data_IF_126823083756
#
_entry.id   IF_126823083756
#
_cell.length_a   1.000
_cell.length_b   1.000
_cell.length_c   1.000
_cell.angle_alpha   90.00
_cell.angle_beta   90.00
_cell.angle_gamma   90.00
#
_symmetry.space_group_name_H-M   'P 1'
#
loop_
_entity.id
_entity.type
_entity.pdbx_description
1 polymer ?
#
# COMPACT_ATOMS: atom_id res chain seq x y z
N UNK A 1 -13.84 6.10 18.76
CA UNK A 1 -13.65 6.72 17.59
C UNK A 1 -12.63 6.07 17.16
N UNK A 2 -12.45 5.03 16.35
CA UNK A 2 -10.97 4.09 16.04
C UNK A 2 -10.26 5.06 15.44
N UNK A 3 -8.62 4.57 15.41
CA UNK A 3 -7.76 5.63 14.84
C UNK A 3 -7.39 4.86 13.88
N UNK A 4 -7.13 5.14 12.42
CA UNK A 4 -6.34 4.65 11.15
C UNK A 4 -5.38 5.38 10.89
N UNK A 5 -3.90 4.46 11.24
CA UNK A 5 -2.75 4.89 10.84
C UNK A 5 -1.97 4.79 10.16
N UNK A 6 -1.76 5.00 9.07
CA UNK A 6 -1.04 3.98 7.94
C UNK A 6 0.50 4.75 7.57
N UNK A 7 1.84 3.54 7.80
CA UNK A 7 2.90 3.91 7.68
C UNK A 7 3.39 3.78 6.72
N UNK A 8 4.22 4.90 5.68
CA UNK A 8 4.86 4.51 4.37
C UNK A 8 6.32 4.87 4.62
N UNK A 9 7.02 4.37 4.02
CA UNK A 9 8.26 5.05 3.29
C UNK A 9 8.23 5.20 1.92
N UNK A 10 9.08 6.01 1.29
CA UNK A 10 9.56 6.36 -0.18
C UNK A 10 11.31 5.94 -0.21
N UNK A 11 11.05 5.54 -1.20
CA UNK A 11 12.92 5.49 -1.78
C UNK A 11 12.68 6.22 -2.97
N UNK A 12 13.62 7.14 -3.37
CA UNK A 12 13.64 7.82 -4.57
C UNK A 12 15.49 7.26 -5.14
N UNK A 13 15.44 7.01 -6.44
CA UNK A 13 16.40 6.80 -6.71
C UNK A 13 16.92 7.87 -7.95
N UNK A 14 18.27 8.37 -7.68
CA UNK A 14 18.66 9.54 -8.18
C UNK A 14 19.38 9.53 -9.69
N UNK A 15 19.46 9.94 -10.74
CA UNK A 15 19.67 9.19 -12.03
C UNK A 15 20.93 10.86 -12.03
N UNK A 16 22.25 11.06 -11.68
CA UNK A 16 23.33 11.81 -11.79
C UNK A 16 23.32 11.79 -13.13
N UNK A 17 23.17 11.43 -14.29
CA UNK A 17 23.44 11.42 -15.69
C UNK A 17 22.33 12.52 -16.49
N UNK A 18 21.11 11.47 -15.59
CA UNK A 18 20.19 12.89 -16.42
C UNK A 18 19.99 14.04 -15.64
N UNK A 19 20.24 13.79 -14.11
CA UNK A 19 19.85 15.32 -13.36
C UNK A 19 18.10 15.04 -13.01
N UNK A 20 17.86 13.59 -12.72
CA UNK A 20 16.61 14.02 -12.75
C UNK A 20 16.47 12.79 -11.37
N UNK A 21 15.41 12.15 -11.20
CA UNK A 21 14.89 10.78 -10.01
C UNK A 21 14.21 10.25 -11.44
N UNK A 22 14.98 8.74 -11.33
CA UNK A 22 15.29 7.69 -12.57
C UNK A 22 13.73 6.42 -11.70
N UNK A 23 13.83 6.37 -10.73
CA UNK A 23 12.68 5.24 -9.99
C UNK A 23 12.36 6.09 -8.58
N UNK A 24 11.25 5.17 -7.90
CA UNK A 24 10.62 5.73 -6.68
C UNK A 24 10.01 4.13 -6.67
N UNK A 25 10.72 3.97 -5.21
CA UNK A 25 9.94 2.28 -4.46
C UNK A 25 8.96 3.19 -3.20
N UNK A 26 8.16 2.61 -2.99
CA UNK A 26 7.51 2.86 -1.80
C UNK A 26 6.81 1.37 -0.97
N UNK A 27 6.93 1.21 0.32
CA UNK A 27 6.72 0.33 0.90
C UNK A 27 5.60 0.89 2.43
N UNK A 28 4.44 0.30 2.02
CA UNK A 28 3.37 0.51 3.00
C UNK A 28 2.61 -0.18 3.51
N UNK A 29 2.32 -0.29 5.07
CA UNK A 29 1.67 -0.81 5.82
C UNK A 29 -0.01 -0.51 6.28
N UNK A 30 -0.65 -1.28 5.29
CA UNK A 30 -2.52 -0.61 5.84
C UNK A 30 -2.76 -1.85 6.44
N UNK A 31 -1.78 -3.27 6.25
CA UNK A 31 -2.51 -4.73 7.21
C UNK A 31 -2.45 -4.33 8.78
N UNK A 32 -1.15 -3.62 9.32
CA UNK A 32 -1.38 -3.22 10.79
C UNK A 32 -2.50 -2.56 11.17
N UNK A 33 -2.93 -1.32 10.82
CA UNK A 33 -3.91 -0.27 11.25
C UNK A 33 -5.47 -1.23 10.88
N UNK A 34 -5.65 -1.80 9.75
CA UNK A 34 -6.89 -2.27 9.20
C UNK A 34 -6.95 -3.65 10.73
N UNK A 35 -6.00 -4.17 10.65
CA UNK A 35 -6.42 -5.45 11.75
C UNK A 35 -6.21 -4.91 13.19
N UNK A 36 -6.50 -3.71 13.61
CA UNK A 36 -6.58 -3.22 14.78
C UNK A 36 -7.11 -2.32 14.96
N UNK A 37 -8.30 -2.23 13.43
CA UNK A 37 -9.62 -1.59 13.77
C UNK A 37 -10.39 -2.33 13.50
N UNK A 38 -10.40 -3.48 12.77
CA UNK A 38 -11.50 -4.71 12.31
C UNK A 38 -11.19 -5.92 13.50
N UNK A 39 -10.20 -5.89 14.33
CA UNK A 39 -9.79 -7.15 15.10
C UNK A 39 -9.92 -8.45 14.48
N UNK A 40 -10.07 -8.61 13.22
CA UNK A 40 -10.07 -9.93 12.74
C UNK A 40 -9.08 -10.10 11.31
N UNK A 41 -8.73 -11.12 10.95
CA UNK A 41 -8.10 -11.24 9.67
C UNK A 41 -9.18 -11.67 8.81
N UNK A 42 -10.43 -12.79 8.72
CA UNK A 42 -11.43 -12.61 8.08
C UNK A 42 -12.07 -11.29 8.02
N UNK A 43 -12.52 -10.33 8.52
CA UNK A 43 -13.07 -8.84 8.07
C UNK A 43 -11.98 -7.71 7.26
N UNK A 44 -10.49 -8.23 7.68
CA UNK A 44 -9.68 -7.90 6.46
C UNK A 44 -9.64 -8.55 5.26
N UNK A 45 -10.43 -9.46 5.45
CA UNK A 45 -9.86 -10.61 3.67
C UNK A 45 -11.17 -10.36 3.19
N UNK A 46 -12.33 -9.77 3.93
CA UNK A 46 -13.42 -9.23 3.50
C UNK A 46 -13.23 -7.90 2.84
N UNK A 47 -12.43 -6.86 3.21
CA UNK A 47 -12.17 -5.72 2.89
C UNK A 47 -11.53 -6.20 1.33
N UNK A 48 -10.20 -6.79 1.35
CA UNK A 48 -9.57 -6.74 0.46
C UNK A 48 -10.08 -7.64 -0.95
N UNK A 49 -11.42 -8.61 -0.89
CA UNK A 49 -12.16 -9.42 -1.43
C UNK A 49 -11.84 -8.95 -3.08
N UNK A 50 -12.16 -7.99 -2.92
CA UNK A 50 -12.67 -6.85 -4.38
C UNK A 50 -12.20 -5.61 -4.24
N UNK A 51 -10.80 -5.40 -3.58
CA UNK A 51 -10.21 -4.29 -3.95
C UNK A 51 -9.28 -3.99 -4.94
N UNK A 52 -9.64 -2.96 -5.56
CA UNK A 52 -8.12 -2.34 -6.32
C UNK A 52 -6.77 -2.21 -5.68
N UNK A 53 -6.84 -2.45 -4.08
CA UNK A 53 -5.46 -2.19 -4.08
C UNK A 53 -5.02 -3.12 -3.02
N UNK A 54 -3.73 -3.42 -2.79
CA UNK A 54 -3.47 -4.67 -2.02
C UNK A 54 -3.21 -4.15 -0.80
N UNK A 55 -2.68 -5.28 0.24
CA UNK A 55 -2.51 -4.41 1.83
C UNK A 55 -1.12 -3.77 1.83
N UNK A 56 -0.11 -4.08 1.14
CA UNK A 56 0.93 -3.15 0.80
C UNK A 56 0.59 -1.57 -0.26
N UNK A 57 -0.61 -1.35 0.04
CA UNK A 57 -1.20 -0.16 -0.69
C UNK A 57 -0.79 -0.10 -2.50
N UNK A 58 -0.56 -1.07 -2.99
CA UNK A 58 -0.31 -1.26 -4.81
C UNK A 58 -1.57 -1.10 -5.11
N UNK A 59 -1.68 -0.18 -6.30
CA UNK A 59 -2.70 -0.61 -7.52
C UNK A 59 -2.70 -1.99 -7.89
N UNK A 60 -3.77 -2.64 -7.96
CA UNK A 60 -3.84 -3.78 -9.06
C UNK A 60 -3.75 -3.05 -10.47
N UNK A 61 -3.05 -3.41 -11.49
CA UNK A 61 -2.94 -3.20 -12.76
C UNK A 61 -3.82 -3.91 -12.88
N UNK A 62 -4.93 -2.96 -13.16
CA UNK A 62 -6.04 -3.91 -14.37
C UNK A 62 -5.69 -4.92 -15.54
N UNK A 63 -5.72 -5.97 -15.09
CA UNK A 63 -5.05 -6.71 -16.48
C UNK A 63 -6.47 -7.02 -17.33
N UNK A 64 -6.31 -5.81 -18.42
CA UNK A 64 -6.92 -6.24 -19.68
C UNK A 64 -7.70 -7.61 -19.63
N UNK A 65 -8.77 -7.76 -19.99
CA UNK A 65 -9.10 -8.58 -19.93
C UNK A 65 -10.13 -8.65 -21.10
#
# INVERSE_FOLDING_TARGET
MGRFIMRESMRFEWDGRAGRVSSMDRQSDMLTPLLHLLGSLEDMRRVFQSALVTPDCRLLAHANQ
#
